data_IF_267539598773
#
_entry.id   IF_267539598773
#
_cell.length_a   1.000
_cell.length_b   1.000
_cell.length_c   1.000
_cell.angle_alpha   90.00
_cell.angle_beta   90.00
_cell.angle_gamma   90.00
#
_symmetry.space_group_name_H-M   'P 1'
#
loop_
_entity.id
_entity.type
_entity.pdbx_description
1 polymer ?
#
# COMPACT_ATOMS: atom_id res chain seq x y z
N UNK A 1 3.35 25.09 19.41
CA UNK A 1 1.52 24.55 18.33
C UNK A 1 1.70 24.32 17.34
N UNK A 2 2.63 23.45 17.29
CA UNK A 2 2.91 22.25 16.50
C UNK A 2 1.85 20.85 15.81
N UNK A 3 0.83 20.56 17.08
CA UNK A 3 0.23 19.74 16.62
C UNK A 3 -1.17 20.34 16.32
N UNK A 4 -1.56 21.53 16.32
CA UNK A 4 -2.02 22.63 15.75
C UNK A 4 -2.30 22.38 14.26
N UNK A 5 -1.06 22.68 13.92
CA UNK A 5 -0.25 22.80 12.45
C UNK A 5 -0.61 21.57 11.53
N UNK A 6 -0.71 20.31 12.62
CA UNK A 6 -0.57 19.27 11.95
C UNK A 6 -1.70 18.68 11.74
N UNK A 7 -2.82 19.19 12.74
CA UNK A 7 -4.33 19.02 12.83
C UNK A 7 -5.01 19.55 11.47
N UNK A 8 -4.54 20.94 11.59
CA UNK A 8 -5.48 22.00 10.68
C UNK A 8 -4.86 21.14 9.17
N UNK A 9 -3.50 20.93 8.87
CA UNK A 9 -3.28 20.31 7.51
C UNK A 9 -3.91 18.58 7.36
N UNK A 10 -4.25 17.75 8.60
CA UNK A 10 -5.18 16.83 8.51
C UNK A 10 -6.80 17.06 8.06
N UNK A 11 -6.98 18.24 8.54
CA UNK A 11 -8.38 18.60 8.42
C UNK A 11 -8.56 18.74 7.20
N UNK A 12 -7.88 19.77 6.50
CA UNK A 12 -7.81 20.13 5.19
C UNK A 12 -7.40 18.97 3.65
N UNK A 13 -6.91 18.10 4.04
CA UNK A 13 -6.74 16.57 3.21
C UNK A 13 -7.96 15.77 3.24
N UNK A 14 -8.80 15.78 4.52
CA UNK A 14 -10.21 15.04 4.85
C UNK A 14 -11.05 15.68 3.92
N UNK A 15 -10.98 17.19 4.11
CA UNK A 15 -12.46 17.83 3.16
C UNK A 15 -12.24 18.14 2.06
N UNK A 16 -10.82 18.31 1.43
CA UNK A 16 -9.98 17.58 0.33
C UNK A 16 -10.66 16.53 -0.42
N UNK A 17 -10.54 15.10 0.23
CA UNK A 17 -10.57 13.82 -0.35
C UNK A 17 -12.22 13.72 -0.05
N UNK A 18 -13.15 14.07 0.95
CA UNK A 18 -14.54 14.04 0.26
C UNK A 18 -15.32 14.77 -0.50
N UNK A 19 -14.56 16.10 -1.14
CA UNK A 19 -15.04 16.84 -2.35
C UNK A 19 -14.84 15.84 -3.65
N UNK A 20 -13.58 15.15 -3.28
CA UNK A 20 -13.11 13.71 -4.60
C UNK A 20 -14.08 13.38 -4.69
N UNK A 21 -14.46 12.70 -3.47
CA UNK A 21 -15.48 11.51 -3.21
C UNK A 21 -16.73 11.99 -3.82
N UNK A 22 -17.06 12.88 -3.16
CA UNK A 22 -18.54 13.77 -3.67
C UNK A 22 -18.70 13.80 -5.09
N UNK A 23 -17.72 14.50 -6.09
CA UNK A 23 -17.80 14.46 -7.40
C UNK A 23 -17.30 13.45 -7.95
N UNK A 24 -17.13 12.17 -7.62
CA UNK A 24 -17.17 11.05 -8.40
C UNK A 24 -18.17 10.37 -7.76
N UNK A 25 -19.18 10.33 -7.22
CA UNK A 25 -20.80 9.90 -6.78
C UNK A 25 -21.60 10.91 -7.99
N UNK A 26 -21.28 12.47 -8.10
CA UNK A 26 -21.99 12.86 -8.71
C UNK A 26 -21.57 12.64 -9.99
N UNK A 27 -20.68 12.30 -10.47
CA UNK A 27 -20.33 11.95 -11.86
C UNK A 27 -20.88 10.68 -12.07
N UNK A 28 -21.02 9.50 -11.68
CA UNK A 28 -21.33 8.22 -12.10
C UNK A 28 -22.86 8.66 -12.06
N UNK A 29 -23.63 9.15 -11.29
CA UNK A 29 -24.86 9.31 -11.13
C UNK A 29 -25.77 9.96 -12.40
N UNK A 30 -24.54 10.84 -12.99
CA UNK A 30 -25.11 12.35 -13.71
C UNK A 30 -24.75 11.07 -15.16
N UNK A 31 -23.79 10.67 -15.45
CA UNK A 31 -23.38 9.34 -16.64
C UNK A 31 -24.68 7.93 -16.47
N UNK A 32 -25.05 7.58 -15.07
CA UNK A 32 -26.26 6.57 -15.18
C UNK A 32 -27.65 7.34 -15.83
N UNK A 33 -27.90 8.44 -15.25
CA UNK A 33 -29.07 9.15 -15.65
C UNK A 33 -29.26 9.26 -17.33
N UNK A 34 -28.32 10.46 -17.29
CA UNK A 34 -28.18 10.53 -18.87
C UNK A 34 -27.76 9.29 -19.98
N UNK A 35 -27.41 8.46 -19.89
CA UNK A 35 -27.52 6.28 -20.27
C UNK A 35 -29.08 6.15 -20.17
N UNK A 36 -29.76 6.71 -18.70
CA UNK A 36 -31.04 6.40 -19.01
C UNK A 36 -31.95 6.85 -19.37
N UNK A 37 -32.00 8.21 -19.41
CA UNK A 37 -32.94 9.23 -20.43
C UNK A 37 -32.51 8.29 -21.95
N UNK A 38 -31.30 8.74 -22.17
CA UNK A 38 -30.75 8.60 -23.58
C UNK A 38 -31.58 7.08 -24.53
N UNK A 39 -31.45 6.20 -23.19
CA UNK A 39 -31.65 4.80 -23.88
C UNK A 39 -33.48 4.39 -23.38
N UNK A 40 -34.26 5.27 -22.61
CA UNK A 40 -35.56 5.79 -22.67
C UNK A 40 -35.94 6.04 -24.17
N UNK A 41 -35.75 7.36 -24.47
CA UNK A 41 -35.75 8.09 -25.58
C UNK A 41 -35.74 7.27 -26.84
N UNK A 42 -34.66 7.11 -26.95
CA UNK A 42 -34.16 5.64 -27.69
C UNK A 42 -35.29 4.46 -28.36
N UNK A 43 -35.87 3.94 -27.13
CA UNK A 43 -37.03 3.05 -26.80
C UNK A 43 -38.45 3.29 -27.68
N UNK A 44 -38.45 4.80 -27.07
CA UNK A 44 -39.79 5.59 -27.57
C UNK A 44 -39.59 5.81 -29.28
N UNK A 45 -38.27 6.09 -29.58
CA UNK A 45 -38.22 6.23 -30.93
C UNK A 45 -38.29 5.05 -32.02
N UNK A 46 -37.52 4.02 -31.40
CA UNK A 46 -37.82 2.72 -31.78
C UNK A 46 -39.69 2.07 -31.77
N UNK A 47 -40.22 2.78 -30.87
CA UNK A 47 -41.65 1.83 -31.18
C UNK A 47 -42.67 2.98 -32.10
N UNK A 48 -41.94 4.58 -32.05
CA UNK A 48 -42.61 5.17 -33.63
C UNK A 48 -42.09 4.66 -34.46
N UNK A 49 -40.95 4.47 -34.76
CA UNK A 49 -40.53 3.58 -35.79
C UNK A 49 -41.35 2.11 -36.88
N UNK A 50 -41.57 1.32 -35.49
CA UNK A 50 -42.31 0.13 -35.74
C UNK A 50 -43.60 0.29 -36.19
N UNK A 51 -44.22 1.63 -35.53
CA UNK A 51 -45.72 2.34 -35.55
C UNK A 51 -45.79 2.55 -36.70
N UNK A 52 -44.82 3.21 -37.33
CA UNK A 52 -45.09 4.19 -38.83
C UNK A 52 -44.58 3.55 -40.09
N UNK A 53 -43.87 2.56 -39.92
CA UNK A 53 -43.24 1.16 -40.77
C UNK A 53 -44.65 -0.11 -40.73
N UNK A 54 -45.48 -0.25 -39.96
CA UNK A 54 -46.36 -1.50 -39.60
C UNK A 54 -47.68 -0.27 -40.11
N UNK A 55 -48.07 0.83 -40.17
CA UNK A 55 -49.46 1.71 -40.66
C UNK A 55 -49.47 2.12 -41.59
N UNK A 56 -47.99 1.87 -43.05
CA UNK A 56 -48.32 2.78 -44.04
C UNK A 56 -47.49 1.79 -44.75
N UNK A 57 -48.02 1.89 -45.98
CA UNK A 57 -46.94 1.06 -47.04
C UNK A 57 -46.11 2.07 -47.67
N UNK A 58 -45.29 2.65 -46.85
CA UNK A 58 -44.06 3.82 -47.02
C UNK A 58 -42.83 3.08 -48.02
N UNK A 59 -42.89 4.21 -49.54
CA UNK A 59 -41.80 4.20 -49.75
C UNK A 59 -40.28 3.99 -49.42
N UNK A 60 -39.64 3.18 -50.31
CA UNK A 60 -38.06 3.16 -49.67
C UNK A 60 -37.38 4.07 -49.30
N UNK A 61 -37.38 5.37 -49.37
CA UNK A 61 -36.63 6.73 -48.96
C UNK A 61 -37.58 6.90 -47.23
N UNK A 62 -38.23 6.43 -47.42
CA UNK A 62 -39.04 6.61 -45.58
C UNK A 62 -38.57 6.10 -44.35
N UNK A 63 -38.48 4.41 -45.23
CA UNK A 63 -37.43 3.85 -44.43
C UNK A 63 -35.62 4.23 -44.36
N UNK A 64 -35.18 4.83 -45.40
CA UNK A 64 -34.01 5.39 -45.12
C UNK A 64 -34.03 6.36 -44.28
N UNK A 65 -34.64 7.11 -44.00
CA UNK A 65 -34.70 8.66 -43.87
C UNK A 65 -34.97 8.12 -42.18
N UNK A 66 -36.14 7.10 -41.92
CA UNK A 66 -36.05 6.61 -40.75
C UNK A 66 -34.59 4.99 -40.13
N UNK A 67 -34.20 4.77 -40.56
CA UNK A 67 -32.70 3.99 -40.26
C UNK A 67 -31.69 5.34 -39.84
N UNK A 68 -31.43 6.19 -40.56
CA UNK A 68 -30.27 7.10 -40.30
C UNK A 68 -30.28 7.62 -38.77
N UNK A 69 -31.35 8.28 -37.90
CA UNK A 69 -31.29 8.19 -36.72
C UNK A 69 -31.24 6.94 -35.98
N UNK A 70 -31.62 5.91 -36.30
CA UNK A 70 -31.38 4.66 -35.47
C UNK A 70 -29.76 4.05 -35.38
N UNK A 71 -29.00 4.79 -36.85
CA UNK A 71 -27.44 4.03 -36.52
C UNK A 71 -26.99 5.15 -35.82
N UNK A 72 -26.83 6.49 -36.35
CA UNK A 72 -26.52 7.47 -35.53
C UNK A 72 -26.33 7.50 -33.91
N UNK A 73 -27.94 7.41 -33.54
CA UNK A 73 -27.59 7.75 -31.96
C UNK A 73 -26.84 6.93 -31.28
N UNK A 74 -26.50 5.29 -31.77
CA UNK A 74 -25.50 4.76 -30.48
C UNK A 74 -24.21 5.20 -30.15
N UNK A 75 -24.16 5.97 -31.80
CA UNK A 75 -22.81 6.79 -31.64
C UNK A 75 -22.64 7.82 -31.34
N UNK A 76 -23.76 8.85 -31.40
CA UNK A 76 -23.68 9.69 -30.70
C UNK A 76 -23.47 9.33 -28.66
N UNK A 77 -23.98 8.42 -28.67
CA UNK A 77 -24.34 7.74 -27.00
C UNK A 77 -22.51 7.35 -26.58
N UNK A 78 -22.12 6.71 -27.35
CA UNK A 78 -21.30 6.07 -27.56
C UNK A 78 -20.26 7.63 -26.70
N UNK A 79 -19.99 8.52 -28.26
CA UNK A 79 -18.91 9.36 -28.30
C UNK A 79 -19.27 10.18 -26.92
N UNK A 80 -20.60 10.47 -26.57
CA UNK A 80 -20.84 11.06 -25.44
C UNK A 80 -20.11 10.63 -24.33
N UNK A 81 -20.54 9.68 -23.90
CA UNK A 81 -20.27 9.16 -22.52
C UNK A 81 -18.24 8.84 -22.83
N UNK A 82 -17.75 8.99 -23.75
CA UNK A 82 -16.08 9.17 -23.68
C UNK A 82 -15.90 10.81 -23.81
N UNK A 83 -16.59 11.48 -24.17
CA UNK A 83 -16.56 13.03 -24.09
C UNK A 83 -16.72 13.52 -22.33
N UNK A 84 -17.83 12.79 -21.82
CA UNK A 84 -18.24 13.32 -20.52
C UNK A 84 -17.02 12.55 -19.35
N UNK A 85 -16.41 11.10 -19.92
CA UNK A 85 -15.77 10.57 -18.80
C UNK A 85 -14.53 11.08 -19.35
N UNK A 86 -13.81 11.97 -20.34
CA UNK A 86 -12.35 12.38 -20.44
C UNK A 86 -12.71 13.84 -19.97
N UNK A 87 -13.61 14.49 -19.70
CA UNK A 87 -13.65 15.98 -19.22
C UNK A 87 -13.78 15.95 -17.70
N UNK A 88 -14.48 14.79 -17.30
CA UNK A 88 -14.01 14.74 -15.50
C UNK A 88 -13.05 14.05 -15.28
N UNK A 89 -12.66 13.41 -15.75
CA UNK A 89 -11.11 13.13 -15.45
C UNK A 89 -10.08 13.71 -15.66
N UNK A 90 -10.51 14.80 -16.92
CA UNK A 90 -9.67 16.05 -16.85
C UNK A 90 -9.71 17.04 -15.56
N UNK A 91 -10.76 17.15 -15.31
CA UNK A 91 -11.14 17.97 -13.77
C UNK A 91 -10.75 17.37 -12.67
N UNK A 92 -11.07 15.92 -12.92
CA UNK A 92 -10.43 15.27 -11.26
C UNK A 92 -8.85 15.38 -11.14
N UNK A 93 -7.80 15.02 -12.32
CA UNK A 93 -6.42 15.22 -12.43
C UNK A 93 -5.79 16.24 -11.85
N UNK A 94 -6.71 17.37 -11.90
CA UNK A 94 -6.43 19.12 -11.61
C UNK A 94 -6.45 19.10 -10.34
N UNK A 95 -7.67 18.55 -9.58
CA UNK A 95 -7.48 18.57 -8.00
C UNK A 95 -6.61 17.16 -7.36
N UNK A 96 -6.29 15.64 -8.02
CA UNK A 96 -5.28 15.19 -7.49
C UNK A 96 -4.20 16.12 -7.17
N UNK A 97 -3.30 16.77 -8.59
CA UNK A 97 -2.36 17.59 -8.41
C UNK A 97 -2.02 18.36 -6.90
N UNK A 98 -3.07 19.01 -6.86
CA UNK A 98 -3.18 19.98 -5.84
C UNK A 98 -3.16 19.23 -4.37
N UNK A 99 -3.48 17.97 -4.20
CA UNK A 99 -3.84 17.02 -3.17
C UNK A 99 -2.48 16.57 -2.66
N UNK A 100 -1.79 16.47 -3.74
CA UNK A 100 -0.56 16.14 -3.54
C UNK A 100 0.51 16.81 -3.16
N UNK A 101 0.54 18.11 -3.55
CA UNK A 101 1.45 19.04 -3.67
C UNK A 101 0.93 19.41 -1.66
N UNK A 102 -0.16 19.44 -1.14
CA UNK A 102 -0.37 19.30 -0.05
C UNK A 102 0.35 18.40 1.12
N UNK A 103 0.39 17.17 0.51
CA UNK A 103 0.86 16.00 0.97
C UNK A 103 2.37 15.99 0.96
N UNK A 104 2.99 16.50 0.03
CA UNK A 104 4.21 16.46 -0.02
C UNK A 104 4.83 17.75 0.84
N UNK A 105 4.24 18.79 0.95
CA UNK A 105 4.59 19.90 1.97
C UNK A 105 4.31 19.36 3.10
N UNK A 106 3.26 18.68 3.78
CA UNK A 106 3.04 17.83 5.06
C UNK A 106 4.55 16.67 5.42
N UNK A 107 5.49 16.25 4.11
CA UNK A 107 6.36 15.45 4.32
C UNK A 107 7.30 15.97 4.56
N UNK A 108 7.78 17.37 4.01
CA UNK A 108 8.61 18.18 3.76
C UNK A 108 9.28 18.89 5.39
N UNK A 109 7.57 19.09 6.12
CA UNK A 109 7.43 19.56 6.72
C UNK A 109 8.17 18.67 8.26
N UNK A 110 7.72 17.48 8.33
CA UNK A 110 7.95 16.43 8.72
C UNK A 110 9.27 16.08 8.59
N UNK A 111 9.89 15.99 7.74
CA UNK A 111 11.37 15.63 7.43
C UNK A 111 12.15 16.52 8.25
N UNK A 112 11.64 17.89 8.06
CA UNK A 112 12.49 19.20 8.55
C UNK A 112 12.29 18.85 10.04
N UNK A 113 11.47 18.19 11.01
CA UNK A 113 11.02 18.07 11.92
C UNK A 113 12.34 16.74 12.45
N UNK A 114 12.29 15.83 11.75
CA UNK A 114 13.23 14.73 11.83
C UNK A 114 14.65 15.20 12.16
N UNK A 115 14.80 15.75 10.99
CA UNK A 115 16.33 16.46 10.40
C UNK A 115 16.88 17.32 12.22
N UNK A 116 15.64 18.00 12.11
CA UNK A 116 16.37 19.14 13.45
C UNK A 116 16.32 18.14 14.65
N UNK A 117 15.37 17.08 14.83
CA UNK A 117 15.61 15.97 16.29
C UNK A 117 16.47 15.12 16.17
N UNK A 118 16.71 15.00 15.04
CA UNK A 118 18.33 13.88 14.54
C UNK A 118 19.21 14.54 14.59
N UNK A 119 19.28 16.26 14.27
CA UNK A 119 20.53 16.62 14.53
C UNK A 119 20.62 16.74 16.36
N UNK A 120 19.72 17.27 16.77
CA UNK A 120 19.53 17.71 18.41
C UNK A 120 19.94 16.44 19.01
N UNK A 121 19.75 15.20 18.36
CA UNK A 121 20.06 13.89 19.04
C UNK A 121 21.50 13.53 19.21
N UNK A 122 22.13 13.40 17.93
CA UNK A 122 23.49 13.96 17.37
C UNK A 122 24.32 14.63 18.17
N UNK A 123 23.75 16.05 18.29
CA UNK A 123 24.79 16.93 18.98
C UNK A 123 24.44 16.80 20.53
N UNK A 124 23.41 16.64 21.01
CA UNK A 124 23.54 15.56 22.36
C UNK A 124 24.13 14.96 23.11
N UNK A 125 24.64 13.80 21.97
CA UNK A 125 25.29 12.88 22.23
C UNK A 125 26.79 13.36 22.04
N UNK A 126 27.79 14.01 21.15
CA UNK A 126 28.47 14.78 21.43
C UNK A 126 28.91 15.78 22.35
N UNK A 127 28.04 16.56 23.06
CA UNK A 127 28.31 17.27 24.06
C UNK A 127 28.40 16.62 25.27
N UNK A 128 27.53 15.08 25.42
CA UNK A 128 27.65 14.42 26.44
C UNK A 128 29.28 14.29 26.35
N UNK A 129 29.94 13.38 25.40
CA UNK A 129 31.01 12.60 25.32
C UNK A 129 32.38 13.91 25.45
N UNK A 130 31.77 14.81 25.07
CA UNK A 130 33.21 15.64 25.11
C UNK A 130 33.40 16.54 26.83
N UNK A 131 32.13 16.84 26.86
CA UNK A 131 31.73 16.50 28.83
C UNK A 131 32.55 15.71 29.82
N UNK A 132 32.38 14.32 29.18
CA UNK A 132 33.48 13.50 29.14
C UNK A 132 34.83 13.19 29.40
N UNK A 133 35.42 13.88 28.61
CA UNK A 133 36.90 14.00 28.34
C UNK A 133 36.82 15.09 28.95
N UNK A 134 36.54 16.31 28.99
CA UNK A 134 36.59 17.60 29.67
C UNK A 134 37.03 16.64 31.52
N UNK A 135 36.07 16.16 32.07
CA UNK A 135 35.70 15.80 33.56
C UNK A 135 36.88 14.44 34.00
N UNK A 136 37.34 14.05 32.77
CA UNK A 136 38.62 12.53 32.78
C UNK A 136 39.58 13.28 32.32
N UNK A 137 39.64 14.92 32.15
CA UNK A 137 41.11 15.55 31.92
C UNK A 137 41.71 16.21 33.41
N UNK A 138 40.77 16.22 34.41
CA UNK A 138 40.94 17.21 35.94
C UNK A 138 41.35 16.34 37.03
N UNK A 139 41.29 14.79 36.48
CA UNK A 139 41.93 13.94 37.64
C UNK A 139 43.26 13.45 37.64
N UNK A 140 44.10 14.59 36.86
CA UNK A 140 45.45 13.83 36.90
C UNK A 140 46.24 14.98 37.69
N UNK A 141 46.56 14.57 38.69
CA UNK A 141 47.20 15.55 39.98
C UNK A 141 47.92 14.65 40.21
N UNK A 142 49.64 14.03 40.15
CA UNK A 142 50.60 14.14 41.24
C UNK A 142 50.78 12.80 41.75
N UNK A 143 51.65 11.65 41.49
CA UNK A 143 52.75 11.22 42.50
C UNK A 143 53.77 10.59 41.69
N UNK A 144 55.24 11.32 41.69
CA UNK A 144 56.37 10.83 41.65
C UNK A 144 56.76 9.53 42.07
N UNK A 145 58.01 8.91 41.72
CA UNK A 145 58.65 7.88 41.79
C UNK A 145 58.50 6.20 41.60
N UNK A 146 59.98 6.31 41.41
CA UNK A 146 60.72 5.41 41.28
C UNK A 146 60.78 3.51 40.96
N UNK A 147 61.45 3.24 40.05
CA UNK A 147 61.59 1.39 39.78
C UNK A 147 62.39 1.04 40.60
N UNK A 148 61.82 -0.74 40.49
CA UNK A 148 62.77 -1.58 40.34
C UNK A 148 62.14 -2.97 39.40
N UNK A 149 62.43 -3.54 38.39
CA UNK A 149 62.70 -4.42 37.50
C UNK A 149 62.37 -5.71 37.96
N UNK A 150 61.71 -6.91 37.67
CA UNK A 150 61.43 -8.08 37.86
C UNK A 150 60.60 -8.91 36.29
N UNK A 151 60.71 -9.80 35.86
CA UNK A 151 60.33 -10.82 34.67
C UNK A 151 60.13 -11.93 35.85
N UNK A 152 59.24 -13.29 35.30
CA UNK A 152 58.26 -13.19 33.85
C UNK A 152 57.32 -13.90 34.30
N UNK A 153 56.00 -13.93 33.23
CA UNK A 153 54.95 -15.04 32.92
C UNK A 153 53.57 -15.78 32.94
N UNK A 154 53.57 -15.37 31.49
CA UNK A 154 51.87 -16.40 31.22
C UNK A 154 50.84 -15.57 31.29
N UNK A 155 50.10 -15.60 29.61
CA UNK A 155 48.83 -16.32 29.08
C UNK A 155 47.50 -15.54 29.54
N UNK A 156 47.07 -14.85 28.86
CA UNK A 156 46.15 -15.64 27.45
C UNK A 156 45.40 -14.67 26.36
N UNK A 157 45.57 -14.41 25.38
CA UNK A 157 44.93 -13.69 24.14
C UNK A 157 43.50 -14.46 23.96
N UNK A 158 42.44 -13.65 23.64
CA UNK A 158 41.33 -13.51 22.81
C UNK A 158 40.28 -12.57 22.51
N UNK A 159 40.86 -11.88 21.47
CA UNK A 159 40.49 -11.86 20.01
C UNK A 159 38.70 -10.91 19.37
N UNK A 160 39.54 -9.56 19.47
CA UNK A 160 38.42 -8.99 18.43
C UNK A 160 37.93 -10.03 17.16
N UNK A 161 36.49 -9.61 16.71
CA UNK A 161 36.43 -9.65 15.20
C UNK A 161 36.08 -8.11 14.91
N UNK A 162 36.59 -7.77 13.51
CA UNK A 162 35.47 -6.16 12.84
C UNK A 162 35.11 -7.05 11.70
N UNK A 163 33.99 -6.29 11.78
CA UNK A 163 32.97 -5.84 10.42
C UNK A 163 33.81 -6.24 8.99
N UNK A 164 33.36 -6.93 7.83
CA UNK A 164 33.40 -6.62 6.51
C UNK A 164 32.47 -7.37 5.81
N UNK A 165 32.32 -6.28 4.19
CA UNK A 165 31.47 -6.62 3.64
C UNK A 165 30.63 -7.24 2.15
N UNK A 166 29.89 -7.60 1.67
CA UNK A 166 29.80 -9.23 0.39
C UNK A 166 30.49 -8.62 -0.44
N UNK A 167 31.44 -9.41 -1.46
CA UNK A 167 31.25 -9.32 -2.78
C UNK A 167 31.72 -11.31 -3.33
N UNK A 168 31.89 -11.91 -4.38
CA UNK A 168 31.13 -12.97 -4.71
C UNK A 168 31.61 -13.80 -5.63
N UNK A 169 30.69 -15.24 -6.38
CA UNK A 169 31.10 -16.04 -6.94
C UNK A 169 31.94 -17.47 -6.62
N UNK A 170 31.92 -18.85 -7.34
CA UNK A 170 31.65 -18.73 -8.82
C UNK A 170 30.48 -20.47 -9.02
N UNK A 171 29.96 -20.49 -10.28
CA UNK A 171 29.52 -21.59 -10.75
C UNK A 171 29.86 -23.05 -10.95
N UNK A 172 29.25 -24.12 -11.34
CA UNK A 172 29.14 -25.18 -12.86
C UNK A 172 28.48 -26.43 -12.16
N UNK A 173 27.99 -26.87 -12.82
CA UNK A 173 27.45 -27.61 -14.35
C UNK A 173 26.13 -27.76 -14.26
N UNK A 174 25.38 -27.52 -15.77
CA UNK A 174 24.05 -28.28 -15.93
C UNK A 174 24.45 -29.70 -16.67
N UNK A 175 23.64 -30.34 -17.11
CA UNK A 175 23.06 -30.99 -18.40
C UNK A 175 21.60 -30.71 -18.67
N UNK A 176 21.40 -30.67 -20.09
CA UNK A 176 20.09 -30.63 -21.19
C UNK A 176 18.92 -31.47 -20.89
N UNK A 177 17.82 -31.17 -21.55
CA UNK A 177 17.11 -31.67 -22.15
C UNK A 177 16.28 -32.72 -21.68
N UNK A 178 14.74 -32.40 -21.50
CA UNK A 178 13.85 -32.81 -21.93
C UNK A 178 12.51 -32.33 -22.35
N UNK A 179 11.72 -32.58 -23.38
CA UNK A 179 10.69 -31.76 -24.09
C UNK A 179 8.76 -32.34 -23.76
N UNK A 180 7.80 -31.27 -23.66
CA UNK A 180 6.43 -31.43 -23.33
C UNK A 180 5.98 -32.31 -22.70
N UNK A 181 4.91 -32.69 -22.04
CA UNK A 181 3.70 -32.66 -21.74
C UNK A 181 2.85 -32.25 -20.52
N UNK A 182 1.55 -32.51 -21.18
CA UNK A 182 0.32 -31.40 -21.21
C UNK A 182 -0.70 -31.86 -19.22
N UNK A 183 -1.06 -31.02 -19.37
CA UNK A 183 -2.53 -31.03 -18.06
C UNK A 183 -2.81 -31.51 -17.10
N UNK A 184 -2.51 -30.70 -15.84
CA UNK A 184 -4.06 -30.75 -15.33
C UNK A 184 -4.28 -29.69 -14.13
N UNK A 185 -5.48 -28.84 -13.80
CA UNK A 185 -5.53 -27.75 -13.43
C UNK A 185 -4.71 -28.21 -11.59
N UNK A 186 -4.88 -26.37 -11.28
CA UNK A 186 -5.65 -26.26 -10.03
C UNK A 186 -5.20 -24.70 -9.46
N UNK A 187 -6.28 -23.69 -9.32
CA UNK A 187 -6.00 -22.94 -8.70
C UNK A 187 -5.15 -22.68 -7.26
N UNK A 188 -4.21 -21.86 -7.65
CA UNK A 188 -3.81 -21.56 -5.71
C UNK A 188 -3.44 -20.36 -6.05
N UNK A 189 -3.82 -19.10 -5.43
CA UNK A 189 -3.76 -18.06 -5.20
C UNK A 189 -2.23 -18.04 -4.33
N UNK A 190 -1.30 -17.49 -4.98
CA UNK A 190 -0.77 -17.05 -4.98
C UNK A 190 -0.62 -15.33 -4.30
N UNK A 191 -1.05 -15.18 -2.85
CA UNK A 191 -1.01 -14.34 -2.32
C UNK A 191 0.54 -14.21 -2.29
N UNK A 192 1.17 -13.47 -3.16
CA UNK A 192 2.06 -12.65 -2.49
C UNK A 192 2.18 -11.67 -1.85
N UNK A 193 2.22 -11.52 -0.25
CA UNK A 193 2.70 -10.81 0.28
C UNK A 193 3.34 -9.36 0.18
N UNK A 194 2.74 -8.91 -1.18
CA UNK A 194 3.29 -7.57 -2.00
C UNK A 194 3.56 -6.42 -0.03
N UNK A 195 4.59 -6.43 -0.07
CA UNK A 195 4.10 -4.85 1.21
C UNK A 195 3.02 -4.24 0.84
N UNK A 196 2.05 -4.20 1.36
CA UNK A 196 0.68 -3.37 1.24
C UNK A 196 1.10 -2.04 2.42
N UNK A 197 1.85 -0.95 1.32
CA UNK A 197 2.20 0.26 1.74
C UNK A 197 0.87 0.27 2.96
N UNK A 198 1.24 0.60 4.09
CA UNK A 198 -0.13 0.64 5.35
C UNK A 198 -0.82 1.90 4.87
N UNK A 199 -2.12 2.02 4.93
CA UNK A 199 -3.14 2.81 4.16
C UNK A 199 -3.47 3.90 5.74
N UNK A 200 -3.40 4.71 5.37
CA UNK A 200 -4.02 5.51 6.64
C UNK A 200 -5.40 5.43 7.14
N UNK A 201 -6.30 4.83 5.91
CA UNK A 201 -7.53 4.07 6.50
C UNK A 201 -7.36 2.72 7.05
N UNK A 202 -6.75 2.23 7.16
CA UNK A 202 -6.48 0.89 8.00
C UNK A 202 -6.15 1.43 9.53
N UNK A 203 -5.49 2.44 9.83
CA UNK A 203 -5.22 3.03 11.30
C UNK A 203 -6.58 3.42 11.29
N UNK A 204 -7.60 3.86 10.63
CA UNK A 204 -8.68 4.76 10.84
C UNK A 204 -10.06 3.66 11.65
N UNK A 205 -9.57 2.18 10.62
CA UNK A 205 -10.50 1.40 10.73
C UNK A 205 -10.15 0.70 12.45
N UNK A 206 -8.85 0.53 12.75
CA UNK A 206 -8.18 0.34 13.60
C UNK A 206 -8.65 1.34 14.79
N UNK A 207 -8.66 2.90 14.90
CA UNK A 207 -9.10 3.70 15.82
C UNK A 207 -10.57 3.89 16.12
N UNK A 208 -11.34 3.16 14.74
CA UNK A 208 -12.76 2.80 15.09
C UNK A 208 -13.03 1.58 16.03
N UNK A 209 -12.79 0.61 15.52
CA UNK A 209 -12.81 -0.59 15.81
C UNK A 209 -12.62 -0.55 17.88
N UNK A 210 -11.14 0.54 18.06
CA UNK A 210 -11.29 0.51 18.85
C UNK A 210 -10.12 -0.48 19.55
N UNK A 211 -9.81 0.03 20.70
CA UNK A 211 -7.74 -0.49 20.96
C UNK A 211 -8.28 -1.95 22.35
N UNK A 212 -8.79 -2.70 21.76
CA UNK A 212 -8.51 -3.89 22.56
C UNK A 212 -7.89 -4.42 22.32
N UNK A 213 -6.75 -3.96 23.15
CA UNK A 213 -5.00 -4.56 22.87
C UNK A 213 -5.08 -5.54 22.47
N UNK A 214 -3.87 -5.09 21.36
CA UNK A 214 -2.86 -6.17 20.80
C UNK A 214 -2.57 -7.38 21.82
N UNK A 215 -3.44 -8.12 21.54
CA UNK A 215 -3.11 -9.64 22.55
C UNK A 215 -2.37 -10.21 21.27
N UNK A 216 -0.85 -9.85 21.65
CA UNK A 216 0.24 -10.35 21.13
C UNK A 216 -0.04 -11.91 19.78
N UNK A 217 -0.88 -12.45 19.03
CA UNK A 217 -0.85 -13.30 17.76
C UNK A 217 0.46 -14.07 17.84
N UNK A 218 -0.36 -15.16 18.02
CA UNK A 218 1.11 -16.48 17.92
C UNK A 218 0.82 -16.86 16.36
N UNK A 219 2.28 -16.87 15.78
CA UNK A 219 1.74 -17.70 14.24
C UNK A 219 1.46 -19.57 14.89
N UNK A 220 0.68 -20.01 13.97
CA UNK A 220 0.25 -21.18 13.47
C UNK A 220 1.57 -21.80 12.70
N UNK A 221 2.25 -22.10 13.29
CA UNK A 221 2.94 -23.19 12.39
C UNK A 221 2.96 -24.60 12.46
N UNK A 222 2.65 -25.32 11.03
CA UNK A 222 2.79 -27.20 11.62
C UNK A 222 4.23 -28.04 11.86
N UNK A 223 4.50 -28.57 12.39
CA UNK A 223 5.40 -29.30 12.87
C UNK A 223 6.15 -30.03 11.96
N UNK A 224 5.03 -30.68 10.78
CA UNK A 224 5.45 -31.74 9.93
C UNK A 224 6.32 -30.96 8.48
N UNK A 225 5.44 -29.89 8.19
CA UNK A 225 5.99 -29.04 6.75
C UNK A 225 6.29 -27.47 7.00
N UNK A 226 6.48 -27.45 8.32
CA UNK A 226 6.64 -25.98 8.81
C UNK A 226 5.30 -24.79 8.12
N UNK A 227 4.49 -25.04 7.35
CA UNK A 227 3.83 -24.00 6.51
C UNK A 227 3.17 -23.01 7.87
N UNK A 228 3.08 -21.93 7.76
CA UNK A 228 1.95 -20.94 8.28
C UNK A 228 0.97 -21.00 8.07
N UNK A 229 0.39 -21.50 9.04
CA UNK A 229 -1.53 -21.34 8.41
C UNK A 229 -2.23 -20.28 8.82
N UNK A 230 -1.44 -19.33 9.91
CA UNK A 230 -2.87 -18.56 10.24
C UNK A 230 -2.34 -17.86 11.64
N UNK A 231 -2.71 -17.32 12.56
CA UNK A 231 -2.39 -16.50 13.67
C UNK A 231 -3.25 -17.03 14.94
N UNK A 232 -3.11 -16.94 15.82
CA UNK A 232 -3.98 -17.67 17.45
C UNK A 232 -3.13 -16.48 18.30
N UNK A 233 -4.67 -16.41 18.96
CA UNK A 233 -4.83 -15.97 20.51
C UNK A 233 -4.19 -16.52 21.65
N UNK A 234 -3.25 -15.71 22.29
CA UNK A 234 -2.41 -16.61 23.45
C UNK A 234 -3.27 -17.01 24.34
N UNK A 235 -4.36 -17.25 24.41
CA UNK A 235 -4.76 -18.05 25.46
C UNK A 235 -5.82 -19.10 24.77
N UNK A 236 -6.13 -19.16 23.38
CA UNK A 236 -5.88 -20.39 22.89
C UNK A 236 -5.24 -21.25 21.79
N UNK A 237 -4.00 -20.88 22.37
CA UNK A 237 -2.51 -21.32 21.89
C UNK A 237 -2.11 -22.87 22.07
N UNK A 238 -2.49 -23.08 23.43
CA UNK A 238 -2.05 -24.43 23.99
C UNK A 238 -3.33 -25.38 24.05
N UNK A 239 -4.34 -25.08 23.13
CA UNK A 239 -5.79 -26.03 23.02
C UNK A 239 -6.21 -26.20 21.68
N UNK A 240 -5.56 -25.32 20.74
CA UNK A 240 -6.16 -25.32 19.24
C UNK A 240 -5.15 -26.35 18.84
N UNK A 241 -5.89 -27.30 17.82
CA UNK A 241 -5.63 -28.42 17.26
C UNK A 241 -6.20 -28.18 16.08
N UNK A 242 -5.23 -28.38 14.92
CA UNK A 242 -5.80 -28.30 13.47
C UNK A 242 -5.19 -29.43 12.17
N UNK A 243 -5.64 -29.72 11.18
CA UNK A 243 -5.19 -30.42 10.70
C UNK A 243 -4.26 -29.40 9.12
N UNK A 244 -3.08 -29.10 9.22
CA UNK A 244 -2.38 -28.87 7.80
C UNK A 244 -3.22 -28.66 6.68
N UNK A 245 -3.59 -27.50 5.91
CA UNK A 245 -4.03 -27.52 4.67
C UNK A 245 -2.36 -27.94 3.52
N UNK A 246 -1.49 -27.98 4.00
CA UNK A 246 -0.64 -28.36 2.94
C UNK A 246 0.03 -29.44 3.07
N UNK A 247 0.57 -29.95 3.98
CA UNK A 247 0.94 -31.56 4.41
C UNK A 247 -0.35 -32.53 4.72
N UNK A 248 -1.88 -31.82 4.98
CA UNK A 248 -3.04 -32.67 5.80
C UNK A 248 -2.06 -33.33 7.13
N UNK A 249 -1.15 -33.43 7.55
CA UNK A 249 -0.96 -33.44 9.15
C UNK A 249 -1.88 -33.11 10.21
N UNK A 250 -2.46 -33.93 11.08
CA UNK A 250 -3.08 -33.08 12.70
C UNK A 250 -2.04 -32.45 12.97
N UNK A 251 -2.07 -31.56 13.49
CA UNK A 251 -1.30 -31.11 14.33
C UNK A 251 -1.72 -30.67 15.80
N UNK A 252 -1.83 -31.29 16.65
CA UNK A 252 -2.24 -31.93 18.08
C UNK A 252 -1.61 -30.35 18.98
N UNK A 253 -2.51 -29.76 19.90
CA UNK A 253 -1.83 -28.87 20.81
C UNK A 253 -0.55 -28.84 21.72
#
# INVERSE_FOLDING_TARGET
DYEKILSDLDEAIQKSQLRIADIKIRQRRALALWVLYSSILWAVYLVYCIFTLYNQNKGIRAIVNAGIPLILFPFVIYYMRIALAWFYSRKQTAEESRLSTMMTHKNQKLDELKNKTSYYTTHSLLERYDLSESKKSQSVGAVTGDYPQRRPGKQLSTLSLPAQRPQPLPELPTPLNARNDTQKGNMMSQFSTVPRQPRWFDKMFEALVGEEKSEERYALICDHCFSHNGLVLPRERDSIQYVCPQCHKFNPS
#
